data_IF_553168964450
#
_entry.id   IF_553168964450
#
_cell.length_a   1.000
_cell.length_b   1.000
_cell.length_c   1.000
_cell.angle_alpha   90.00
_cell.angle_beta   90.00
_cell.angle_gamma   90.00
#
_symmetry.space_group_name_H-M   'P 1'
#
loop_
_entity.id
_entity.type
_entity.pdbx_description
1 polymer ?
#
# COMPACT_ATOMS: atom_id res chain seq x y z
N UNK A 1 -36.36 31.34 47.50
CA UNK A 1 -36.34 32.61 47.18
C UNK A 1 -36.19 32.56 45.76
N UNK A 2 -36.90 33.45 45.05
CA UNK A 2 -37.56 34.01 44.28
C UNK A 2 -36.29 34.61 43.22
N UNK A 3 -35.35 34.83 43.88
CA UNK A 3 -34.06 35.95 43.62
C UNK A 3 -33.15 34.73 43.50
N UNK A 4 -33.34 33.72 44.24
CA UNK A 4 -31.86 32.57 43.69
C UNK A 4 -32.47 31.75 42.47
N UNK A 5 -33.34 31.38 42.14
CA UNK A 5 -34.16 30.93 41.20
C UNK A 5 -33.52 31.53 39.76
N UNK A 6 -33.78 33.11 39.94
CA UNK A 6 -33.24 33.83 38.73
C UNK A 6 -31.68 33.75 38.79
N UNK A 7 -30.64 33.72 39.30
CA UNK A 7 -29.50 33.44 39.40
C UNK A 7 -29.41 32.00 39.30
N UNK A 8 -29.85 31.32 39.41
CA UNK A 8 -29.55 29.68 38.97
C UNK A 8 -30.19 29.42 37.30
N UNK A 9 -31.23 30.29 37.16
CA UNK A 9 -31.38 30.33 35.37
C UNK A 9 -30.40 31.16 34.62
N UNK A 10 -29.43 31.87 35.26
CA UNK A 10 -28.78 32.73 34.53
C UNK A 10 -27.60 32.32 34.29
N UNK A 11 -26.81 31.33 35.31
CA UNK A 11 -25.82 30.16 35.72
C UNK A 11 -26.11 28.97 34.38
N UNK A 12 -27.46 28.92 34.13
CA UNK A 12 -27.71 27.87 33.37
C UNK A 12 -27.74 28.46 32.47
N UNK A 13 -28.19 29.40 31.72
CA UNK A 13 -28.59 29.81 30.35
C UNK A 13 -26.98 30.36 30.22
N UNK A 14 -25.91 30.23 30.82
CA UNK A 14 -24.69 30.81 30.41
C UNK A 14 -24.17 29.17 30.17
N UNK A 15 -23.92 28.26 31.02
CA UNK A 15 -23.46 26.89 31.08
C UNK A 15 -24.02 26.45 29.24
N UNK A 16 -25.40 26.93 28.90
CA UNK A 16 -25.68 26.08 28.08
C UNK A 16 -24.99 27.17 26.76
N UNK A 17 -25.13 28.16 26.50
CA UNK A 17 -24.11 28.99 25.49
C UNK A 17 -22.73 28.51 25.39
N UNK A 18 -21.99 28.42 26.37
CA UNK A 18 -20.68 27.95 26.89
C UNK A 18 -20.99 26.56 25.86
N UNK A 19 -21.47 25.89 26.25
CA UNK A 19 -21.48 24.45 25.85
C UNK A 19 -21.93 24.65 23.90
N UNK A 20 -23.32 25.02 23.67
CA UNK A 20 -23.37 25.57 22.05
C UNK A 20 -21.93 25.77 21.61
N UNK A 21 -20.90 26.56 22.34
CA UNK A 21 -20.19 26.99 21.74
C UNK A 21 -18.91 26.05 21.30
N UNK A 22 -18.79 25.92 22.19
CA UNK A 22 -17.85 24.24 22.16
C UNK A 22 -18.38 23.68 20.95
N UNK A 23 -19.22 22.59 21.23
CA UNK A 23 -19.94 21.95 20.30
C UNK A 23 -19.94 22.64 18.95
N UNK A 24 -20.04 24.12 18.51
CA UNK A 24 -19.84 24.29 16.99
C UNK A 24 -17.99 24.62 16.65
N UNK A 25 -17.06 24.94 17.65
CA UNK A 25 -16.00 24.26 17.06
C UNK A 25 -15.74 23.15 17.18
N UNK A 26 -15.97 22.48 17.67
CA UNK A 26 -15.82 20.67 17.75
C UNK A 26 -16.38 20.15 16.42
N UNK A 27 -17.09 20.61 15.90
CA UNK A 27 -18.34 20.56 14.47
C UNK A 27 -17.46 21.03 13.08
N UNK A 28 -16.67 22.27 13.37
CA UNK A 28 -15.98 22.81 12.78
C UNK A 28 -14.67 22.16 12.15
N UNK A 29 -13.70 21.74 13.33
CA UNK A 29 -13.05 20.67 13.44
C UNK A 29 -13.27 19.20 12.58
N UNK A 30 -14.28 18.85 12.82
CA UNK A 30 -14.76 17.44 12.62
C UNK A 30 -14.93 17.68 10.95
N UNK A 31 -15.58 18.85 10.49
CA UNK A 31 -15.89 18.95 9.44
C UNK A 31 -14.51 19.39 8.40
N UNK A 32 -13.66 20.09 9.31
CA UNK A 32 -11.95 20.36 8.16
C UNK A 32 -11.59 18.61 8.51
N UNK A 33 -11.37 18.21 9.42
CA UNK A 33 -10.86 16.70 9.49
C UNK A 33 -10.84 15.08 8.69
N UNK A 34 -12.56 15.58 8.18
CA UNK A 34 -13.38 14.71 7.15
C UNK A 34 -13.12 15.25 5.91
N UNK A 35 -12.95 17.23 5.61
CA UNK A 35 -12.69 17.10 4.20
C UNK A 35 -11.27 16.89 3.57
N UNK A 36 -10.02 16.96 4.99
CA UNK A 36 -8.47 16.60 4.10
C UNK A 36 -8.51 14.84 4.48
N UNK A 37 -9.39 13.98 5.03
CA UNK A 37 -9.40 12.78 4.49
C UNK A 37 -9.68 12.23 3.44
N UNK A 38 -10.82 13.16 2.83
CA UNK A 38 -11.85 12.52 1.38
C UNK A 38 -10.91 13.23 0.11
N UNK A 39 -10.11 14.23 0.54
CA UNK A 39 -9.16 14.60 -0.34
C UNK A 39 -7.99 13.36 -0.36
N UNK A 40 -7.29 13.70 0.77
CA UNK A 40 -6.36 12.23 0.68
C UNK A 40 -6.59 10.54 0.16
N UNK A 41 -7.66 10.24 0.21
CA UNK A 41 -8.40 9.04 -0.13
C UNK A 41 -8.70 9.54 -1.28
N UNK A 42 -9.31 10.30 -2.05
CA UNK A 42 -9.02 10.60 -3.90
C UNK A 42 -7.95 10.78 -4.38
N UNK A 43 -6.77 11.24 -4.13
CA UNK A 43 -5.51 11.32 -4.04
C UNK A 43 -4.89 9.73 -4.58
N UNK A 44 -5.02 9.05 -3.52
CA UNK A 44 -4.50 7.55 -3.36
C UNK A 44 -5.19 6.95 -4.05
N UNK A 45 -6.47 7.01 -4.55
CA UNK A 45 -7.35 6.08 -5.54
C UNK A 45 -6.84 6.53 -7.10
N UNK A 46 -6.59 7.54 -6.99
CA UNK A 46 -5.55 7.99 -8.94
C UNK A 46 -4.64 7.35 -8.69
N UNK A 47 -3.38 7.42 -7.58
CA UNK A 47 -2.55 6.64 -7.64
C UNK A 47 -2.60 5.14 -7.90
N UNK A 48 -3.83 4.69 -6.93
CA UNK A 48 -4.09 2.90 -7.17
C UNK A 48 -4.24 2.46 -8.68
N UNK A 49 -5.13 3.40 -9.13
CA UNK A 49 -5.43 3.59 -10.10
C UNK A 49 -4.45 3.45 -11.13
N UNK A 50 -3.26 4.57 -11.46
CA UNK A 50 -2.13 4.71 -12.00
C UNK A 50 -1.29 3.31 -12.29
N UNK A 51 -1.33 3.04 -11.00
CA UNK A 51 -0.49 1.58 -10.45
C UNK A 51 -0.77 0.70 -11.20
N UNK A 52 -1.81 0.18 -10.82
CA UNK A 52 -3.01 -0.83 -11.80
C UNK A 52 -3.14 -0.82 -13.37
N UNK A 53 -2.95 0.33 -13.83
CA UNK A 53 -2.93 0.31 -15.08
C UNK A 53 -1.72 0.31 -15.47
N UNK A 54 -0.72 0.63 -15.06
CA UNK A 54 0.98 0.08 -15.60
C UNK A 54 1.01 -1.33 -15.04
N UNK A 55 0.35 -1.83 -14.30
CA UNK A 55 0.36 -3.65 -13.93
C UNK A 55 -0.03 -4.19 -15.03
N UNK A 56 -1.38 -3.34 -15.74
CA UNK A 56 -2.13 -4.37 -16.82
C UNK A 56 -0.95 -4.01 -18.17
N UNK A 57 -0.58 -2.91 -18.18
CA UNK A 57 0.29 -2.73 -19.13
C UNK A 57 1.24 -3.81 -19.59
N UNK A 58 2.31 -3.63 -18.32
CA UNK A 58 3.32 -4.70 -18.23
C UNK A 58 3.02 -6.10 -18.15
N UNK A 59 1.63 -6.83 -17.63
CA UNK A 59 1.36 -8.02 -17.98
C UNK A 59 0.66 -7.90 -19.64
N UNK A 60 0.63 -7.23 -20.13
CA UNK A 60 -0.03 -7.57 -21.80
C UNK A 60 1.79 -8.01 -22.74
N UNK A 61 2.19 -7.60 -22.18
CA UNK A 61 3.70 -7.59 -22.92
C UNK A 61 4.33 -9.03 -22.62
N UNK A 62 3.94 -9.18 -21.62
CA UNK A 62 4.36 -11.22 -21.04
C UNK A 62 3.54 -12.47 -21.86
N UNK A 63 4.35 -13.17 -22.32
CA UNK A 63 3.93 -14.42 -22.47
C UNK A 63 2.88 -15.09 -21.98
N UNK A 64 1.90 -15.30 -22.06
CA UNK A 64 0.85 -16.02 -20.72
C UNK A 64 1.16 -16.67 -20.15
N UNK A 65 1.85 -18.05 -20.42
CA UNK A 65 2.40 -19.15 -19.30
C UNK A 65 3.56 -17.96 -18.03
N UNK A 66 4.22 -17.18 -18.39
CA UNK A 66 4.98 -16.79 -17.43
C UNK A 66 3.77 -15.78 -16.53
N UNK A 67 2.75 -15.31 -16.99
CA UNK A 67 1.79 -14.46 -16.39
C UNK A 67 1.10 -15.45 -15.31
N UNK A 68 0.45 -16.40 -15.52
CA UNK A 68 0.32 -17.94 -15.29
C UNK A 68 0.67 -18.04 -13.97
N UNK A 69 2.08 -18.50 -14.15
CA UNK A 69 2.92 -18.96 -13.26
C UNK A 69 3.15 -18.24 -12.47
N UNK A 70 3.74 -16.44 -12.48
CA UNK A 70 3.84 -15.75 -11.78
C UNK A 70 2.87 -15.67 -10.59
N UNK A 71 0.97 -15.68 -11.45
CA UNK A 71 -0.17 -15.52 -10.72
C UNK A 71 0.28 -16.45 -8.95
N UNK A 72 0.51 -17.71 -10.04
CA UNK A 72 0.37 -18.90 -9.03
C UNK A 72 1.02 -18.97 -8.17
N UNK A 73 2.56 -17.98 -8.34
CA UNK A 73 3.53 -18.21 -6.94
C UNK A 73 3.21 -17.38 -6.42
N UNK A 74 2.23 -16.06 -6.77
CA UNK A 74 1.77 -14.58 -6.02
C UNK A 74 1.13 -15.18 -4.77
N UNK A 75 0.33 -16.21 -4.65
CA UNK A 75 -0.68 -16.93 -3.88
C UNK A 75 0.19 -17.25 -2.83
N UNK A 76 1.46 -17.86 -3.09
CA UNK A 76 1.76 -18.31 -1.55
C UNK A 76 3.44 -17.75 -1.54
N UNK A 77 3.79 -16.64 -2.40
CA UNK A 77 4.87 -16.07 -2.16
C UNK A 77 4.95 -14.86 -2.44
N UNK A 78 5.03 -14.21 -1.25
CA UNK A 78 4.88 -12.21 -1.28
C UNK A 78 5.61 -11.61 -2.39
N UNK A 79 7.08 -12.54 -2.94
CA UNK A 79 8.26 -12.03 -3.72
C UNK A 79 8.55 -13.14 -4.45
N UNK A 80 7.43 -13.15 -5.54
CA UNK A 80 7.79 -14.71 -6.68
C UNK A 80 8.74 -14.34 -7.61
N UNK A 81 9.30 -13.12 -7.97
CA UNK A 81 10.77 -12.48 -8.79
C UNK A 81 11.77 -11.99 -8.11
N UNK A 82 12.67 -12.08 -8.05
CA UNK A 82 13.84 -11.85 -7.39
C UNK A 82 15.16 -11.65 -7.84
N UNK A 83 16.14 -11.00 -7.86
CA UNK A 83 17.04 -10.56 -8.16
C UNK A 83 18.34 -11.15 -7.81
N UNK A 84 19.39 -11.90 -8.61
CA UNK A 84 20.55 -12.66 -8.28
C UNK A 84 21.43 -11.49 -7.73
N UNK A 85 21.86 -12.05 -6.65
CA UNK A 85 23.13 -11.01 -5.89
C UNK A 85 24.17 -11.78 -5.84
N UNK A 86 25.30 -11.81 -5.77
CA UNK A 86 26.62 -12.23 -5.77
C UNK A 86 26.91 -13.67 -5.82
N UNK A 87 25.86 -14.00 -7.32
CA UNK A 87 26.01 -15.42 -7.59
C UNK A 87 25.23 -16.09 -6.61
N UNK A 88 24.21 -15.86 -6.00
CA UNK A 88 23.16 -16.47 -5.35
C UNK A 88 21.63 -15.90 -5.17
N UNK A 89 20.42 -16.38 -5.04
CA UNK A 89 19.54 -16.18 -4.39
C UNK A 89 19.41 -14.89 -3.58
N UNK A 90 18.74 -14.03 -4.23
CA UNK A 90 18.47 -12.56 -3.01
C UNK A 90 17.61 -13.37 -1.82
N UNK A 91 16.95 -13.85 -2.41
CA UNK A 91 15.67 -14.50 -1.49
C UNK A 91 15.32 -15.66 -0.18
N UNK A 92 16.92 -17.12 -1.02
CA UNK A 92 16.95 -17.95 0.04
C UNK A 92 18.79 -18.24 0.11
N UNK A 93 18.99 -16.93 -0.29
CA UNK A 93 20.49 -17.20 -0.32
C UNK A 93 21.29 -18.82 -1.14
N UNK A 94 20.38 -18.83 -1.59
CA UNK A 94 21.71 -20.39 -2.62
C UNK A 94 22.31 -20.54 -3.38
N UNK A 95 23.70 -20.71 -3.72
CA UNK A 95 24.30 -20.44 -4.30
C UNK A 95 23.79 -20.84 -6.03
N UNK A 96 24.16 -20.43 -7.23
CA UNK A 96 23.37 -20.57 -7.97
C UNK A 96 24.48 -21.41 -9.12
N UNK A 97 24.79 -22.26 -9.79
CA UNK A 97 25.65 -23.12 -10.41
C UNK A 97 25.77 -22.50 -12.28
N UNK A 98 27.34 -22.55 -12.44
CA UNK A 98 27.96 -21.57 -13.37
C UNK A 98 26.79 -21.84 -14.75
N UNK A 99 26.33 -22.48 -14.74
CA UNK A 99 25.17 -23.14 -15.98
C UNK A 99 23.76 -22.05 -15.96
N UNK A 100 23.47 -22.06 -14.31
CA UNK A 100 22.57 -21.00 -14.21
C UNK A 100 22.54 -19.88 -14.29
N UNK A 101 23.93 -19.36 -14.01
CA UNK A 101 24.09 -17.72 -14.51
C UNK A 101 24.48 -17.95 -15.41
N UNK A 102 25.14 -18.55 -16.66
CA UNK A 102 25.14 -18.50 -17.81
C UNK A 102 23.49 -18.37 -18.78
N UNK A 103 22.89 -18.97 -18.16
CA UNK A 103 21.57 -19.26 -18.63
C UNK A 103 21.01 -17.70 -18.34
N UNK A 104 21.26 -17.29 -17.54
CA UNK A 104 20.62 -15.74 -16.89
C UNK A 104 20.90 -14.84 -17.57
N UNK A 105 22.29 -14.47 -18.21
CA UNK A 105 22.94 -13.46 -19.01
C UNK A 105 22.69 -13.70 -20.48
N UNK A 106 22.01 -14.70 -20.41
CA UNK A 106 21.49 -15.33 -22.43
C UNK A 106 19.94 -14.94 -22.08
N UNK A 107 19.06 -13.81 -20.92
CA UNK A 107 18.32 -13.78 -20.65
C UNK A 107 16.90 -14.67 -20.31
N UNK A 108 17.71 -15.98 -20.35
CA UNK A 108 16.75 -17.33 -19.91
C UNK A 108 15.80 -16.95 -18.34
N UNK A 109 14.92 -17.08 -18.71
CA UNK A 109 14.12 -16.97 -17.14
C UNK A 109 14.09 -18.54 -16.50
N UNK A 110 14.37 -18.52 -15.23
CA UNK A 110 14.84 -19.92 -14.39
C UNK A 110 14.41 -19.56 -13.14
N UNK A 111 14.21 -20.79 -12.57
CA UNK A 111 13.88 -20.65 -11.14
C UNK A 111 15.12 -21.04 -10.15
N UNK A 112 15.10 -20.84 -9.10
CA UNK A 112 15.72 -20.94 -7.74
C UNK A 112 15.36 -22.81 -7.45
N UNK A 113 16.73 -23.05 -7.82
CA UNK A 113 16.50 -24.79 -7.37
C UNK A 113 15.90 -25.19 -5.90
N UNK A 114 15.88 -23.83 -4.98
CA UNK A 114 15.58 -24.15 -3.90
C UNK A 114 14.55 -23.74 -3.18
N UNK A 115 14.40 -22.55 -3.71
CA UNK A 115 12.82 -21.58 -3.07
C UNK A 115 11.65 -21.41 -4.22
N UNK A 116 12.32 -21.85 -5.31
CA UNK A 116 11.44 -21.79 -6.55
C UNK A 116 11.52 -20.84 -7.41
N UNK A 117 11.27 -19.37 -6.72
CA UNK A 117 11.76 -18.00 -7.27
C UNK A 117 12.13 -17.98 -8.60
N UNK A 118 11.54 -17.09 -9.27
CA UNK A 118 12.19 -16.72 -11.00
C UNK A 118 13.15 -15.95 -10.48
N UNK A 119 13.87 -16.14 -11.18
CA UNK A 119 15.49 -15.42 -10.91
C UNK A 119 15.91 -14.52 -12.42
N UNK A 120 16.37 -13.11 -11.76
CA UNK A 120 17.06 -12.46 -12.92
C UNK A 120 18.29 -11.52 -12.29
N UNK A 121 18.57 -11.03 -13.33
CA UNK A 121 20.32 -10.42 -13.32
C UNK A 121 19.55 -8.70 -13.25
N UNK A 122 20.35 -7.83 -12.88
CA UNK A 122 20.39 -6.26 -13.16
C UNK A 122 21.03 -6.42 -14.28
N UNK A 123 20.78 -5.53 -14.91
CA UNK A 123 21.79 -5.15 -16.14
C UNK A 123 22.23 -3.73 -15.79
N UNK A 124 23.58 -3.73 -15.10
CA UNK A 124 24.04 -1.91 -14.98
C UNK A 124 24.61 -1.46 -16.19
#
# INVERSE_FOLDING_TARGET
DILSWYTELDDLSNVVQIKKSDFEKFKNLADISINEKEEMVELLEKDVQKVENEWKIALSILPIEWVEKYKKMRESVKNPVVPVLSNSCSACYSGLTASELNALRHHKLINCHDCYRLLYIEEN
#
